data_IF_298337368665
#
_entry.id   IF_298337368665
#
_cell.length_a   1.000
_cell.length_b   1.000
_cell.length_c   1.000
_cell.angle_alpha   90.00
_cell.angle_beta   90.00
_cell.angle_gamma   90.00
#
_symmetry.space_group_name_H-M   'P 1'
#
loop_
_entity.id
_entity.type
_entity.pdbx_description
1 polymer ?
#
# COMPACT_ATOMS: atom_id res chain seq x y z
N UNK A 1 -16.59 -0.70 -0.31
CA UNK A 1 -15.26 0.37 -0.72
C UNK A 1 -15.99 1.57 -1.36
N UNK A 2 -15.48 3.12 -0.97
CA UNK A 2 -15.92 4.19 -1.75
C UNK A 2 -14.56 4.35 -2.89
N UNK A 3 -15.08 3.95 -4.21
CA UNK A 3 -14.37 3.98 -5.32
C UNK A 3 -13.89 5.27 -5.93
N UNK A 4 -15.22 6.03 -6.45
CA UNK A 4 -15.24 7.35 -6.63
C UNK A 4 -13.86 8.10 -5.78
N UNK A 5 -14.31 8.40 -4.83
CA UNK A 5 -13.23 9.20 -3.30
C UNK A 5 -11.62 8.52 -3.62
N UNK A 6 -11.36 7.86 -3.81
CA UNK A 6 -10.41 6.63 -3.74
C UNK A 6 -9.72 7.02 -5.26
N UNK A 7 -10.50 6.82 -6.03
CA UNK A 7 -10.28 7.54 -7.70
C UNK A 7 -9.56 8.82 -7.40
N UNK A 8 -10.28 9.59 -7.00
CA UNK A 8 -9.88 11.47 -6.74
C UNK A 8 -8.92 10.93 -5.71
N UNK A 9 -8.40 10.46 -5.00
CA UNK A 9 -7.04 10.40 -4.34
C UNK A 9 -6.02 10.31 -5.40
N UNK A 10 -5.86 9.08 -5.81
CA UNK A 10 -4.78 8.68 -6.89
C UNK A 10 -4.71 9.66 -8.03
N UNK A 11 -5.71 10.28 -8.54
CA UNK A 11 -5.75 11.03 -9.18
C UNK A 11 -5.42 12.86 -9.17
N UNK A 12 -5.66 13.57 -7.59
CA UNK A 12 -5.69 14.52 -7.71
C UNK A 12 -4.24 15.31 -7.40
N UNK A 13 -4.23 16.26 -8.36
CA UNK A 13 -2.88 16.99 -7.99
C UNK A 13 -2.73 18.06 -7.03
N UNK A 14 -1.92 17.79 -6.04
CA UNK A 14 -1.72 18.95 -5.02
C UNK A 14 -1.04 19.96 -4.83
N UNK A 15 -0.52 20.59 -6.59
CA UNK A 15 -0.72 21.97 -6.17
C UNK A 15 -1.70 22.57 -6.02
N UNK A 16 -3.37 22.84 -5.84
CA UNK A 16 -4.05 23.36 -5.66
C UNK A 16 -3.92 23.37 -4.11
N UNK A 17 -3.60 22.31 -3.33
CA UNK A 17 -3.10 22.48 -2.09
C UNK A 17 -1.60 23.41 -1.42
N UNK A 18 -1.19 22.95 -2.22
CA UNK A 18 0.13 24.45 -2.18
C UNK A 18 -0.13 25.74 -2.56
N UNK A 19 -0.49 25.71 -3.66
CA UNK A 19 -1.03 27.35 -4.47
C UNK A 19 -1.94 28.10 -3.08
N UNK A 20 -3.11 26.94 -2.49
CA UNK A 20 -4.18 27.79 -1.36
C UNK A 20 -3.24 27.80 -0.22
N UNK A 21 -1.95 27.12 0.51
CA UNK A 21 -1.65 27.58 1.56
C UNK A 21 -0.94 28.56 1.33
N UNK A 22 0.16 28.76 -0.30
CA UNK A 22 1.12 30.40 0.15
C UNK A 22 -0.07 31.38 -0.36
N UNK A 23 -1.21 31.70 -1.12
CA UNK A 23 -2.17 32.49 -0.61
C UNK A 23 -2.56 32.96 0.64
N UNK A 24 -2.62 31.32 1.84
CA UNK A 24 -3.59 31.80 2.59
C UNK A 24 -2.32 32.67 3.42
N UNK A 25 -0.57 32.17 3.36
CA UNK A 25 0.22 33.09 3.83
C UNK A 25 0.78 34.02 3.59
N UNK A 26 0.36 34.57 2.43
CA UNK A 26 -0.01 35.97 1.96
C UNK A 26 -1.11 36.41 2.54
N UNK A 27 -2.09 36.57 2.67
CA UNK A 27 -3.05 36.58 3.56
C UNK A 27 -2.67 36.89 5.36
N UNK A 28 -1.91 36.29 5.64
CA UNK A 28 -1.25 36.31 6.96
C UNK A 28 -0.05 37.44 7.30
N UNK A 29 1.05 37.26 5.95
CA UNK A 29 1.71 38.76 6.21
C UNK A 29 1.41 40.22 5.92
N UNK A 30 0.29 39.96 5.38
CA UNK A 30 -0.29 41.42 4.91
C UNK A 30 -1.05 41.71 6.32
N UNK A 31 -1.34 40.57 7.07
CA UNK A 31 -1.88 41.24 8.33
C UNK A 31 -0.80 42.12 9.62
N UNK A 32 0.34 40.95 9.21
CA UNK A 32 1.16 41.20 9.87
C UNK A 32 1.94 42.12 9.93
N UNK A 33 2.37 42.69 8.11
CA UNK A 33 2.72 44.02 8.05
C UNK A 33 2.32 45.14 8.83
N UNK A 34 0.86 45.36 8.56
CA UNK A 34 -0.09 46.18 8.59
C UNK A 34 -0.22 46.65 10.38
N UNK A 35 -0.35 45.14 11.24
CA UNK A 35 -0.05 45.82 12.50
C UNK A 35 1.81 46.32 12.89
N UNK A 36 2.64 45.82 12.73
CA UNK A 36 3.69 46.30 12.68
C UNK A 36 4.30 47.17 12.21
N UNK A 37 3.88 47.94 10.95
CA UNK A 37 4.37 49.43 10.59
C UNK A 37 2.90 50.47 11.16
N UNK A 38 1.81 49.90 12.32
CA UNK A 38 1.33 50.78 13.05
C UNK A 38 -0.17 51.81 12.10
N UNK A 39 0.10 51.05 10.94
CA UNK A 39 -1.34 51.63 9.85
C UNK A 39 -2.95 51.56 10.46
N UNK A 40 -2.65 52.32 11.07
CA UNK A 40 -4.41 52.79 11.43
C UNK A 40 -5.48 53.07 9.96
N UNK A 41 -4.22 53.03 9.36
CA UNK A 41 -4.92 53.99 8.04
C UNK A 41 -5.95 52.94 7.14
N UNK A 42 -6.15 51.90 7.40
CA UNK A 42 -6.55 50.88 6.37
C UNK A 42 -8.04 50.06 6.90
N UNK A 43 -8.94 50.65 7.31
CA UNK A 43 -9.90 49.50 8.10
C UNK A 43 -10.26 48.44 7.28
N UNK A 44 -9.96 48.72 5.47
CA UNK A 44 -10.38 48.23 4.25
C UNK A 44 -8.97 46.99 4.16
N UNK A 45 -7.48 47.32 5.18
CA UNK A 45 -6.72 46.21 4.76
C UNK A 45 -7.14 44.87 5.10
N UNK A 46 -7.19 44.78 6.83
CA UNK A 46 -8.13 43.96 7.40
C UNK A 46 -9.08 42.47 6.89
N UNK A 47 -9.88 43.14 6.44
CA UNK A 47 -10.95 42.95 5.42
C UNK A 47 -10.42 42.16 4.31
N UNK A 48 -9.40 43.23 3.37
CA UNK A 48 -8.92 42.53 2.08
C UNK A 48 -7.77 41.27 2.34
N UNK A 49 -6.61 41.14 3.88
CA UNK A 49 -6.62 40.37 4.04
C UNK A 49 -6.67 38.57 4.75
N UNK A 50 -8.29 39.07 5.24
CA UNK A 50 -9.22 37.95 5.65
C UNK A 50 -9.63 37.38 4.27
N UNK A 51 -10.01 38.22 3.18
CA UNK A 51 -10.50 37.48 1.86
C UNK A 51 -9.52 36.82 1.55
N UNK A 52 -8.18 37.37 1.64
CA UNK A 52 -7.34 36.16 0.89
C UNK A 52 -6.75 35.19 1.47
N UNK A 53 -6.93 35.08 2.91
CA UNK A 53 -6.93 34.17 3.43
C UNK A 53 -8.09 32.73 3.44
N UNK A 54 -9.15 33.53 3.00
CA UNK A 54 -10.95 32.71 2.50
C UNK A 54 -10.65 32.33 2.10
N UNK A 55 -10.21 33.45 0.28
CA UNK A 55 -9.91 32.04 -0.84
C UNK A 55 -8.48 31.34 -0.99
N UNK A 56 -7.58 31.60 -0.06
CA UNK A 56 -6.48 30.63 -0.13
C UNK A 56 -7.00 29.15 1.10
N UNK A 57 -7.97 29.32 2.16
CA UNK A 57 -8.21 28.04 2.60
C UNK A 57 -9.32 27.35 1.63
N UNK A 58 -10.02 27.59 0.48
CA UNK A 58 -11.10 27.21 -0.03
C UNK A 58 -10.64 26.74 -1.08
N UNK A 59 -9.52 26.90 -1.73
CA UNK A 59 -8.44 26.65 -2.63
C UNK A 59 -7.61 25.31 -2.07
N UNK A 60 -7.46 25.65 -0.95
CA UNK A 60 -6.66 24.49 -0.06
C UNK A 60 -7.01 23.28 -0.03
N UNK A 61 -8.56 23.65 0.88
CA UNK A 61 -9.16 22.57 1.36
C UNK A 61 -10.40 21.88 0.56
N UNK A 62 -11.10 22.84 0.22
CA UNK A 62 -12.41 22.51 -0.92
C UNK A 62 -11.95 21.27 -1.73
N UNK A 63 -11.37 20.80 -2.11
CA UNK A 63 -11.03 19.33 -3.78
C UNK A 63 -10.45 18.37 -2.07
N UNK A 64 -9.33 18.58 -0.65
CA UNK A 64 -9.10 17.56 -0.18
C UNK A 64 -10.64 17.12 0.55
N UNK A 65 -11.69 17.17 0.34
CA UNK A 65 -12.57 16.91 1.78
C UNK A 65 -13.64 16.35 0.39
N UNK A 66 -13.10 16.18 -0.53
CA UNK A 66 -13.87 15.68 -1.94
C UNK A 66 -13.00 14.35 -2.25
N UNK A 67 -11.79 13.74 -1.58
CA UNK A 67 -10.95 12.86 -2.11
C UNK A 67 -10.74 11.88 -0.44
N UNK A 68 -10.55 10.60 -0.64
CA UNK A 68 -10.13 9.91 0.47
C UNK A 68 -8.85 10.22 0.81
N UNK A 69 -8.20 10.48 2.23
CA UNK A 69 -6.90 10.58 2.59
C UNK A 69 -6.27 9.45 2.57
N UNK A 70 -5.24 9.50 3.46
CA UNK A 70 -4.10 7.74 3.57
C UNK A 70 -4.59 6.88 4.48
N UNK A 71 -4.87 7.55 5.42
CA UNK A 71 -5.58 6.75 6.28
C UNK A 71 -7.01 5.92 5.87
N UNK A 72 -7.98 6.36 5.17
CA UNK A 72 -9.07 5.84 4.78
C UNK A 72 -8.81 4.97 3.58
N UNK A 73 -7.45 5.23 2.57
CA UNK A 73 -6.94 4.33 2.15
C UNK A 73 -6.61 2.66 2.84
N UNK A 74 -6.01 2.98 3.72
CA UNK A 74 -5.04 2.05 4.38
C UNK A 74 -6.24 1.34 5.45
N UNK A 75 -7.14 1.70 5.36
CA UNK A 75 -8.44 1.65 6.02
C UNK A 75 -9.26 0.70 4.97
N UNK A 76 -9.11 1.23 3.94
CA UNK A 76 -9.89 0.12 2.94
C UNK A 76 -9.30 -0.84 2.64
N UNK A 77 -8.07 -1.13 2.11
CA UNK A 77 -7.12 -2.44 2.52
C UNK A 77 -7.39 -3.40 3.72
N UNK A 78 -7.23 -2.94 5.06
CA UNK A 78 -7.18 -3.54 6.18
C UNK A 78 -8.68 -4.21 6.25
N UNK A 79 -9.87 -3.54 6.33
CA UNK A 79 -11.05 -4.21 5.83
C UNK A 79 -11.14 -5.28 4.43
N UNK A 80 -10.53 -5.13 3.55
CA UNK A 80 -10.57 -6.03 2.38
C UNK A 80 -10.10 -7.26 2.87
N UNK A 81 -9.15 -7.24 3.69
CA UNK A 81 -8.12 -8.55 3.82
C UNK A 81 -7.74 -9.23 5.30
N UNK A 82 -9.32 -8.48 6.13
CA UNK A 82 -9.82 -9.05 7.37
C UNK A 82 -9.59 -10.14 7.16
N UNK A 83 -9.40 -11.25 7.79
CA UNK A 83 -9.31 -12.90 7.90
C UNK A 83 -9.67 -13.33 6.89
N UNK A 84 -8.72 -12.98 5.64
CA UNK A 84 -8.50 -13.38 4.53
C UNK A 84 -8.30 -14.48 4.56
N UNK A 85 -6.82 -14.96 4.85
CA UNK A 85 -6.65 -16.44 5.38
C UNK A 85 -7.30 -17.01 6.67
N UNK A 86 -8.13 -16.72 7.67
CA UNK A 86 -8.78 -18.05 8.06
C UNK A 86 -10.27 -18.12 6.97
N UNK A 87 -10.72 -17.44 6.05
CA UNK A 87 -11.67 -17.41 5.30
C UNK A 87 -11.04 -18.67 4.35
N UNK A 88 -9.89 -18.44 3.47
CA UNK A 88 -9.24 -19.31 2.73
C UNK A 88 -8.94 -20.55 3.48
N UNK A 89 -8.53 -20.80 4.24
CA UNK A 89 -8.31 -21.93 5.29
C UNK A 89 -9.90 -22.83 5.72
N UNK A 90 -10.56 -22.24 5.85
CA UNK A 90 -12.10 -22.74 5.74
C UNK A 90 -12.66 -23.29 4.75
N UNK A 91 -12.31 -22.38 3.71
CA UNK A 91 -12.87 -22.74 1.93
C UNK A 91 -12.41 -23.97 1.76
N UNK A 92 -10.84 -24.20 2.24
CA UNK A 92 -9.93 -25.20 1.85
C UNK A 92 -9.70 -26.14 1.90
N UNK A 93 -10.60 -27.66 2.30
CA UNK A 93 -10.05 -28.87 3.23
C UNK A 93 -9.03 -29.47 2.69
N UNK A 94 -8.05 -28.61 3.74
CA UNK A 94 -6.21 -28.90 3.85
C UNK A 94 -6.01 -29.31 5.53
N UNK A 95 -5.36 -30.04 5.79
CA UNK A 95 -4.53 -30.32 7.06
C UNK A 95 -3.74 -29.30 7.12
N UNK A 96 -3.81 -28.22 7.97
CA UNK A 96 -2.77 -27.50 8.94
C UNK A 96 -1.81 -28.24 9.28
N UNK A 97 -0.29 -27.42 8.54
CA UNK A 97 0.70 -28.17 9.30
C UNK A 97 0.77 -27.62 11.01
N UNK A 98 1.46 -28.31 11.76
CA UNK A 98 1.14 -27.96 13.52
C UNK A 98 3.36 -26.97 13.77
N UNK A 99 3.78 -27.23 12.27
CA UNK A 99 4.92 -26.63 12.55
C UNK A 99 5.15 -25.19 11.98
N UNK A 100 4.92 -24.71 10.65
CA UNK A 100 4.42 -23.44 10.36
C UNK A 100 3.23 -23.21 10.13
N UNK A 101 2.86 -21.97 10.58
CA UNK A 101 1.77 -21.47 10.81
C UNK A 101 1.16 -20.48 9.63
N UNK A 102 0.01 -20.82 9.35
CA UNK A 102 -0.81 -19.49 8.22
C UNK A 102 -0.33 -18.10 8.63
N UNK A 103 0.07 -17.67 6.95
CA UNK A 103 0.56 -16.30 6.91
C UNK A 103 -0.02 -15.77 6.19
N UNK A 104 -1.09 -14.26 6.62
CA UNK A 104 -1.19 -13.24 5.20
C UNK A 104 -0.19 -12.29 5.14
N UNK A 105 0.09 -12.32 3.59
CA UNK A 105 1.00 -11.39 3.49
C UNK A 105 -0.04 -10.44 2.25
N UNK A 106 0.52 -9.52 2.08
CA UNK A 106 0.09 -8.30 1.33
C UNK A 106 0.69 -6.73 1.43
N UNK A 107 0.78 -6.32 0.06
CA UNK A 107 1.06 -5.00 -0.16
C UNK A 107 0.75 -4.53 -1.68
N UNK A 108 0.93 -3.22 -1.87
CA UNK A 108 0.74 -2.76 -3.06
C UNK A 108 1.03 -2.77 -4.64
N UNK A 109 0.74 -3.22 -5.39
CA UNK A 109 1.11 -3.46 -5.98
C UNK A 109 1.22 -2.57 -7.44
N UNK A 110 2.63 -2.42 -7.43
CA UNK A 110 3.22 -1.03 -8.26
C UNK A 110 3.64 -1.11 -10.01
N UNK A 111 3.36 -2.46 -10.30
CA UNK A 111 3.31 -2.74 -11.94
C UNK A 111 2.16 -3.39 -12.37
N UNK A 112 2.34 -2.40 -13.87
CA UNK A 112 1.00 -2.48 -14.68
C UNK A 112 0.83 -1.41 -15.35
N UNK A 113 0.24 -0.49 -16.38
CA UNK A 113 -0.19 0.10 -17.49
C UNK A 113 -1.13 0.75 -16.70
N UNK A 114 -2.13 0.09 -16.14
CA UNK A 114 -3.15 0.39 -15.09
C UNK A 114 -3.17 0.60 -13.85
N UNK A 115 -2.08 0.60 -13.32
CA UNK A 115 -1.58 0.91 -12.01
C UNK A 115 -1.88 2.27 -11.92
N UNK A 116 -2.37 3.03 -10.66
CA UNK A 116 -2.06 4.76 -10.69
C UNK A 116 -1.42 4.44 -9.55
N UNK A 117 -0.21 5.19 -8.75
CA UNK A 117 1.09 5.75 -8.10
C UNK A 117 0.71 6.62 -7.16
N UNK A 118 0.52 6.60 -6.07
CA UNK A 118 0.88 8.26 -5.39
C UNK A 118 1.40 8.18 -4.04
N UNK A 119 2.54 8.89 -3.82
CA UNK A 119 2.89 9.37 -2.23
C UNK A 119 1.62 10.32 -1.99
N UNK A 120 1.99 9.68 -0.29
CA UNK A 120 0.85 10.05 0.64
C UNK A 120 1.61 11.61 0.91
N UNK A 121 1.13 12.84 1.64
CA UNK A 121 0.91 13.88 1.57
C UNK A 121 1.65 14.04 3.44
N UNK A 122 0.71 13.01 3.91
CA UNK A 122 1.58 13.37 5.65
C UNK A 122 2.57 12.05 5.72
N UNK A 123 2.30 11.01 5.00
CA UNK A 123 3.80 9.80 5.67
C UNK A 123 4.21 9.86 4.98
N UNK A 124 4.15 10.31 3.99
CA UNK A 124 5.14 9.86 2.29
C UNK A 124 5.08 8.60 1.76
N UNK A 125 4.42 7.80 2.47
CA UNK A 125 4.84 6.21 1.66
C UNK A 125 3.71 6.41 0.26
N UNK A 126 4.38 5.42 -0.72
CA UNK A 126 3.56 5.25 -1.77
C UNK A 126 2.31 4.14 -1.67
N UNK A 127 1.46 4.67 -2.04
CA UNK A 127 0.71 3.68 -2.20
C UNK A 127 0.03 3.45 -3.86
N UNK A 128 -0.32 2.57 -4.53
CA UNK A 128 -0.95 2.25 -5.75
C UNK A 128 -2.42 1.79 -5.35
N UNK A 129 -3.18 2.01 -6.55
CA UNK A 129 -4.54 1.84 -6.99
C UNK A 129 -4.98 0.63 -6.77
N UNK A 130 -3.78 -0.72 -6.73
CA UNK A 130 -3.91 -2.33 -6.96
C UNK A 130 -3.49 -2.80 -5.92
N UNK A 131 -4.11 -3.72 -4.73
CA UNK A 131 -3.57 -4.40 -3.61
C UNK A 131 -3.53 -5.80 -3.64
N UNK A 132 -2.60 -6.78 -3.20
CA UNK A 132 -2.37 -7.83 -3.24
C UNK A 132 -2.35 -8.70 -2.00
N UNK A 133 -3.68 -9.63 -1.73
CA UNK A 133 -3.21 -9.95 -0.38
C UNK A 133 -3.16 -11.27 -0.50
N UNK A 134 -2.10 -12.48 -0.04
CA UNK A 134 -2.09 -13.91 -0.34
C UNK A 134 -2.02 -14.27 1.25
N UNK A 135 -2.71 -15.46 1.21
CA UNK A 135 -2.65 -16.28 2.73
C UNK A 135 -1.60 -17.75 2.14
N UNK A 136 -0.96 -17.72 2.66
CA UNK A 136 -0.17 -19.10 2.77
C UNK A 136 -0.53 -19.86 3.76
N UNK A 137 -0.95 -21.37 3.32
CA UNK A 137 -1.41 -22.08 4.48
C UNK A 137 -0.47 -23.58 4.21
N UNK A 138 0.43 -23.74 4.90
CA UNK A 138 1.13 -24.71 5.24
C UNK A 138 0.74 -26.02 5.48
N UNK A 139 0.68 -27.19 4.65
CA UNK A 139 0.44 -28.42 5.01
C UNK A 139 2.07 -29.41 5.57
N UNK A 140 1.52 -30.51 5.75
CA UNK A 140 2.70 -31.41 6.12
C UNK A 140 3.85 -31.65 4.52
N UNK A 141 3.32 -31.53 3.20
CA UNK A 141 4.20 -31.91 2.27
C UNK A 141 4.44 -30.81 1.64
N UNK A 142 3.79 -29.74 1.98
CA UNK A 142 3.49 -28.33 0.82
C UNK A 142 2.90 -26.94 1.43
N UNK A 143 2.84 -26.11 0.37
CA UNK A 143 2.06 -24.81 1.21
C UNK A 143 1.49 -25.25 -0.27
N UNK A 144 -0.22 -24.27 0.77
CA UNK A 144 -1.32 -23.65 -1.03
C UNK A 144 -1.24 -22.18 -0.46
N UNK A 145 -1.60 -21.68 -1.70
CA UNK A 145 -1.31 -19.81 -1.93
C UNK A 145 -2.38 -19.86 -2.40
N UNK A 146 -3.82 -18.96 -1.53
CA UNK A 146 -4.60 -18.24 -2.42
C UNK A 146 -4.01 -16.47 -2.34
N UNK A 147 -4.52 -16.02 -3.78
CA UNK A 147 -3.91 -14.52 -3.63
C UNK A 147 -5.10 -13.87 -4.48
N UNK A 148 -5.55 -13.37 -3.76
CA UNK A 148 -6.66 -11.65 -3.68
C UNK A 148 -6.25 -10.11 -4.51
N UNK A 149 -6.52 -10.62 -5.51
CA UNK A 149 -5.60 -8.74 -6.10
C UNK A 149 -7.26 -8.37 -6.03
N UNK A 150 -6.90 -6.80 -5.95
CA UNK A 150 -7.87 -5.88 -5.88
C UNK A 150 -8.15 -4.56 -6.08
N UNK A 151 -8.67 -3.97 -6.80
CA UNK A 151 -8.74 -2.62 -7.17
C UNK A 151 -9.20 -2.06 -6.10
N UNK A 152 -8.26 -0.70 -5.70
CA UNK A 152 -8.76 0.03 -4.88
C UNK A 152 -9.90 1.24 -5.49
N UNK A 153 -9.88 1.41 -6.91
CA UNK A 153 -10.61 2.42 -7.74
C UNK A 153 -11.91 1.96 -8.64
N UNK A 154 -11.75 0.77 -8.86
CA UNK A 154 -12.88 0.01 -8.89
C UNK A 154 -13.50 -1.60 -8.63
N UNK A 155 -14.35 -1.44 -8.69
CA UNK A 155 -15.02 -3.07 -8.27
C UNK A 155 -14.46 -4.26 -8.94
N UNK A 156 -13.39 -4.18 -9.35
CA UNK A 156 -12.47 -5.46 -9.65
C UNK A 156 -11.87 -6.30 -9.05
N UNK A 157 -12.00 -6.97 -8.85
CA UNK A 157 -11.48 -8.58 -7.64
C UNK A 157 -10.58 -9.92 -8.85
N UNK A 158 -9.90 -10.43 -8.93
CA UNK A 158 -9.33 -11.38 -9.03
C UNK A 158 -9.03 -12.33 -7.80
N UNK A 159 -8.96 -14.00 -7.92
CA UNK A 159 -8.45 -14.87 -7.20
C UNK A 159 -7.64 -15.89 -7.73
N UNK A 160 -6.66 -16.70 -7.33
CA UNK A 160 -5.30 -17.24 -8.51
C UNK A 160 -5.28 -18.24 -6.93
N UNK A 161 -5.28 -19.32 -6.73
CA UNK A 161 -5.10 -20.13 -6.23
C UNK A 161 -3.54 -21.19 -7.03
N UNK A 162 -2.87 -21.41 -5.95
CA UNK A 162 -1.66 -22.47 -6.70
C UNK A 162 -1.65 -23.16 -5.38
N UNK A 163 -0.46 -24.54 -5.94
CA UNK A 163 0.12 -25.65 -4.49
C UNK A 163 1.35 -25.97 -5.17
N UNK A 164 2.37 -25.94 -4.50
CA UNK A 164 3.31 -26.18 -4.16
C UNK A 164 3.91 -27.70 -3.11
N UNK A 165 4.62 -28.39 -3.66
CA UNK A 165 4.63 -29.44 -2.63
C UNK A 165 6.09 -29.58 -2.93
N UNK A 166 6.66 -29.45 -1.24
CA UNK A 166 8.33 -29.12 -0.80
C UNK A 166 9.29 -29.81 -1.71
N UNK A 167 9.05 -31.10 -1.88
CA UNK A 167 9.79 -32.29 -2.85
C UNK A 167 10.19 -31.56 -3.70
N UNK A 168 9.50 -31.04 -4.33
CA UNK A 168 9.71 -30.17 -5.72
C UNK A 168 10.24 -28.75 -6.04
N UNK A 169 10.62 -27.93 -4.60
CA UNK A 169 10.83 -26.82 -4.82
C UNK A 169 12.22 -26.67 -4.44
N UNK A 170 12.79 -26.29 -4.95
CA UNK A 170 14.51 -25.48 -4.12
C UNK A 170 14.44 -24.62 -3.67
N UNK A 171 14.01 -23.76 -3.62
CA UNK A 171 14.56 -22.76 -2.42
C UNK A 171 13.08 -21.78 -2.29
N UNK A 172 12.84 -21.13 -0.88
CA UNK A 172 12.08 -19.87 -1.10
C UNK A 172 13.14 -18.73 -0.56
N UNK A 173 12.86 -17.42 -0.95
CA UNK A 173 13.65 -16.38 -0.15
C UNK A 173 13.00 -14.76 -0.65
N UNK A 174 13.09 -13.94 0.36
CA UNK A 174 12.86 -12.70 -0.75
C UNK A 174 14.00 -11.82 -0.56
N UNK A 175 13.37 -11.28 -2.15
CA UNK A 175 13.73 -10.28 -3.06
C UNK A 175 13.45 -8.92 -2.49
N UNK A 176 14.44 -8.07 -2.79
CA UNK A 176 14.11 -6.58 -2.71
C UNK A 176 14.70 -5.59 -3.97
N UNK A 177 13.92 -4.65 -4.42
CA UNK A 177 13.88 -4.61 -5.74
C UNK A 177 13.10 -2.73 -5.69
N UNK A 178 14.19 -1.95 -6.08
CA UNK A 178 14.12 -0.27 -6.50
C UNK A 178 12.79 -0.28 -7.55
N UNK A 179 11.88 0.50 -7.49
CA UNK A 179 11.17 1.02 -8.95
C UNK A 179 10.93 2.28 -8.68
N UNK A 180 11.41 3.07 -10.15
CA UNK A 180 11.14 4.18 -9.78
C UNK A 180 10.22 4.96 -10.79
N UNK A 181 9.71 5.96 -9.57
CA UNK A 181 8.12 6.70 -9.87
C UNK A 181 8.43 7.97 -10.15
N UNK A 182 8.54 8.42 -11.40
CA UNK A 182 8.87 9.77 -11.39
C UNK A 182 10.44 10.40 -11.14
N UNK A 183 10.71 11.13 -9.76
CA UNK A 183 12.25 11.45 -9.38
C UNK A 183 12.08 10.46 -8.51
N UNK A 184 11.27 9.48 -7.99
CA UNK A 184 11.63 9.10 -6.55
C UNK A 184 11.71 7.61 -6.86
N UNK A 185 12.64 6.71 -5.83
CA UNK A 185 12.64 5.33 -5.63
C UNK A 185 11.92 4.86 -4.95
N UNK A 186 11.11 3.66 -4.95
CA UNK A 186 10.45 2.71 -4.51
C UNK A 186 11.17 1.20 -4.01
N UNK A 187 11.68 1.08 -2.66
CA UNK A 187 11.69 -0.27 -2.21
C UNK A 187 10.31 -1.19 -2.40
N UNK A 188 10.28 -1.93 -3.56
CA UNK A 188 9.40 -3.26 -3.26
C UNK A 188 9.88 -4.58 -2.71
N UNK A 189 9.05 -5.45 -2.44
CA UNK A 189 9.89 -6.46 -1.92
C UNK A 189 8.81 -7.72 -2.23
N UNK A 190 10.06 -8.83 -2.38
CA UNK A 190 8.90 -9.74 -2.92
C UNK A 190 9.10 -11.26 -2.21
N UNK A 191 8.30 -12.05 -1.65
CA UNK A 191 8.48 -13.45 -1.15
C UNK A 191 8.27 -14.30 -2.88
N UNK A 192 9.50 -15.36 -2.98
CA UNK A 192 9.68 -15.47 -4.46
C UNK A 192 10.14 -17.04 -3.92
N UNK A 193 8.78 -17.79 -4.68
CA UNK A 193 9.17 -19.39 -4.83
C UNK A 193 9.82 -19.75 -6.26
N UNK A 194 10.91 -20.89 -5.91
CA UNK A 194 11.51 -21.28 -7.53
C UNK A 194 11.72 -22.68 -6.89
N UNK A 195 11.27 -23.81 -8.62
CA UNK A 195 11.01 -24.64 -8.44
C UNK A 195 11.46 -25.18 -9.63
N UNK A 196 12.36 -26.39 -10.13
CA UNK A 196 13.33 -26.66 -11.33
C UNK A 196 14.34 -25.62 -11.65
N UNK A 197 14.54 -24.61 -11.07
CA UNK A 197 15.70 -23.42 -11.34
C UNK A 197 15.29 -22.47 -12.12
N UNK A 198 13.52 -22.70 -11.37
CA UNK A 198 12.62 -21.22 -11.92
C UNK A 198 12.13 -20.87 -11.42
N UNK A 199 11.92 -19.38 -10.60
CA UNK A 199 10.77 -18.70 -10.11
C UNK A 199 9.45 -18.71 -11.01
N UNK A 200 8.65 -19.19 -9.70
CA UNK A 200 7.23 -19.88 -10.16
C UNK A 200 6.31 -19.13 -9.92
N UNK A 201 6.13 -18.40 -8.78
CA UNK A 201 5.85 -17.35 -8.21
C UNK A 201 6.46 -16.31 -7.42
N UNK A 202 5.81 -14.87 -7.50
CA UNK A 202 6.66 -13.68 -6.74
C UNK A 202 5.27 -13.05 -5.89
N UNK A 203 5.03 -13.25 -4.75
CA UNK A 203 4.43 -12.57 -3.89
C UNK A 203 4.84 -11.24 -3.36
N UNK A 204 4.46 -9.93 -3.89
CA UNK A 204 4.55 -8.52 -2.97
C UNK A 204 4.14 -8.46 -1.71
N UNK A 205 4.97 -8.49 -0.75
CA UNK A 205 5.36 -7.98 0.65
C UNK A 205 5.72 -7.31 1.13
N UNK A 206 5.26 -6.95 2.20
CA UNK A 206 5.75 -5.71 3.16
C UNK A 206 6.97 -6.19 4.36
N UNK A 207 8.70 -6.15 3.44
CA UNK A 207 9.70 -6.89 4.19
C UNK A 207 9.65 -6.15 5.72
N UNK A 208 10.02 -7.66 6.36
CA UNK A 208 10.56 -7.50 7.54
C UNK A 208 11.03 -8.70 8.58
N UNK A 209 11.26 -8.70 9.67
CA UNK A 209 11.71 -9.88 9.95
C UNK A 209 10.86 -11.45 10.01
N UNK A 210 9.22 -11.24 9.63
CA UNK A 210 8.62 -11.99 9.75
C UNK A 210 8.52 -12.47 8.25
N UNK A 211 8.85 -12.51 7.13
CA UNK A 211 9.32 -12.81 6.28
C UNK A 211 10.51 -13.45 5.96
N UNK A 212 11.51 -13.07 6.68
CA UNK A 212 12.78 -14.01 6.95
C UNK A 212 12.56 -15.54 7.21
N UNK A 213 11.97 -15.39 8.51
CA UNK A 213 11.53 -16.37 8.99
C UNK A 213 10.64 -17.10 8.87
N UNK A 214 9.73 -16.99 7.95
CA UNK A 214 8.67 -17.64 6.58
C UNK A 214 9.98 -18.38 5.77
N UNK A 215 10.72 -17.80 4.94
CA UNK A 215 11.70 -18.50 4.46
C UNK A 215 12.63 -18.95 4.83
N UNK A 216 12.82 -19.13 6.23
CA UNK A 216 13.57 -20.38 6.99
C UNK A 216 13.06 -21.51 6.94
N UNK A 217 11.60 -21.22 7.57
CA UNK A 217 10.57 -21.94 8.26
C UNK A 217 10.29 -23.25 6.79
N UNK A 218 10.10 -22.11 5.39
CA UNK A 218 9.94 -23.16 4.28
C UNK A 218 11.31 -23.78 3.76
N UNK A 219 12.03 -23.14 4.04
CA UNK A 219 13.34 -23.38 3.23
C UNK A 219 13.87 -25.27 4.33
N UNK A 220 13.48 -24.85 5.89
CA UNK A 220 13.78 -26.07 6.33
C UNK A 220 13.25 -27.41 5.55
N UNK A 221 11.66 -26.92 5.77
CA UNK A 221 10.51 -28.00 5.26
C UNK A 221 11.06 -28.74 4.24
N UNK A 222 11.45 -27.77 3.36
CA UNK A 222 11.76 -28.41 1.80
C UNK A 222 13.31 -29.46 2.01
N UNK A 223 13.95 -28.97 3.11
CA UNK A 223 15.15 -29.89 3.60
C UNK A 223 14.61 -31.42 3.86
N UNK A 224 13.89 -30.85 4.99
CA UNK A 224 13.33 -32.40 5.31
C UNK A 224 12.58 -33.16 4.37
N UNK A 225 11.51 -32.78 3.75
CA UNK A 225 10.84 -33.34 2.48
C UNK A 225 12.36 -34.22 1.68
N UNK A 226 13.07 -33.28 1.17
CA UNK A 226 14.04 -34.10 0.07
C UNK A 226 15.10 -35.15 0.93
N UNK A 227 14.83 -35.08 2.22
CA UNK A 227 15.90 -35.75 2.84
C UNK A 227 17.32 -35.99 3.41
N UNK A 228 17.21 -34.01 2.97
CA UNK A 228 18.66 -33.75 3.25
C UNK A 228 18.67 -33.18 4.69
N UNK A 229 18.03 -33.66 5.98
CA UNK A 229 18.19 -33.40 7.12
C UNK A 229 19.01 -34.75 7.48
N UNK A 230 20.76 -34.74 7.91
CA UNK A 230 20.49 -35.71 8.93
C UNK A 230 20.71 -35.10 10.57
#
# INVERSE_FOLDING_TARGET
>A
MDYERNLKYYKSNDKHFYTGIIILGIGVLILAIGELLGFRIFRGQTSVALTIMGIGALIAFLPSSKRANEHEIDDAVLRATDKYDEEVAENVNITLSRRIKPVLFGEFVYDGDDVLVRRGLSDRKYRSSKYVASALLFTKDGVYISQKTFSLIEDNTAETDMEFVFEYLDEVYAVQEERVFGEDKVKVSFFVIKEDGEEKVRIPVKYNAMVDKVCDDVNNAIKEAKGLRK
#
